data_IF_018757044966
#
_entry.id   IF_018757044966
#
_cell.length_a   1.000
_cell.length_b   1.000
_cell.length_c   1.000
_cell.angle_alpha   90.00
_cell.angle_beta   90.00
_cell.angle_gamma   90.00
#
_symmetry.space_group_name_H-M   'P 1'
#
loop_
_entity.id
_entity.type
_entity.pdbx_description
1 polymer ?
2 polymer ?
3 non-polymer ?
4 water ?
#
# COMPACT_ATOMS: atom_id res chain seq x y z
N UNK A 16 -24.13 -6.85 -21.46
CA UNK A 16 -23.50 -7.37 -22.67
C UNK A 16 -21.97 -7.63 -22.49
N UNK A 17 -21.11 -6.72 -22.97
CA UNK A 17 -19.68 -6.71 -22.63
C UNK A 17 -19.51 -6.15 -21.22
N UNK A 18 -20.41 -5.24 -20.83
CA UNK A 18 -20.50 -4.73 -19.45
C UNK A 18 -20.54 -5.85 -18.41
N UNK A 19 -21.26 -6.92 -18.70
CA UNK A 19 -21.43 -8.04 -17.76
C UNK A 19 -20.10 -8.72 -17.41
N UNK A 20 -19.23 -8.85 -18.39
CA UNK A 20 -17.91 -9.46 -18.22
C UNK A 20 -17.03 -8.56 -17.36
N UNK A 21 -17.16 -7.25 -17.57
CA UNK A 21 -16.47 -6.24 -16.77
C UNK A 21 -16.93 -6.19 -15.33
N UNK A 22 -18.25 -6.31 -15.14
CA UNK A 22 -18.84 -6.45 -13.80
C UNK A 22 -18.41 -7.69 -13.05
N UNK A 23 -18.32 -8.81 -13.76
CA UNK A 23 -17.78 -10.06 -13.16
C UNK A 23 -16.29 -9.97 -12.77
N UNK A 24 -15.49 -9.30 -13.60
CA UNK A 24 -14.09 -9.02 -13.32
C UNK A 24 -13.97 -8.20 -12.04
N UNK A 25 -14.73 -7.13 -11.95
CA UNK A 25 -14.81 -6.27 -10.77
C UNK A 25 -15.13 -7.05 -9.50
N UNK A 26 -16.14 -7.90 -9.59
CA UNK A 26 -16.54 -8.76 -8.48
C UNK A 26 -15.50 -9.85 -8.12
N UNK A 27 -14.89 -10.48 -9.12
CA UNK A 27 -13.81 -11.44 -8.87
C UNK A 27 -12.61 -10.79 -8.13
N UNK A 28 -12.26 -9.59 -8.57
CA UNK A 28 -11.21 -8.81 -7.91
C UNK A 28 -11.55 -8.37 -6.51
N UNK A 29 -12.79 -7.98 -6.28
CA UNK A 29 -13.28 -7.66 -4.93
C UNK A 29 -13.12 -8.85 -4.01
N UNK A 30 -13.67 -10.00 -4.44
CA UNK A 30 -13.62 -11.22 -3.63
C UNK A 30 -12.17 -11.60 -3.28
N UNK A 31 -11.28 -11.60 -4.27
CA UNK A 31 -9.86 -11.89 -4.00
C UNK A 31 -9.16 -10.78 -3.14
N UNK A 32 -9.60 -9.53 -3.26
CA UNK A 32 -9.07 -8.43 -2.47
C UNK A 32 -9.38 -8.62 -1.00
N UNK A 33 -10.65 -8.98 -0.75
CA UNK A 33 -11.14 -9.32 0.58
C UNK A 33 -10.31 -10.46 1.21
N UNK A 34 -10.00 -11.51 0.46
CA UNK A 34 -9.12 -12.60 0.95
C UNK A 34 -7.67 -12.18 1.18
N UNK A 35 -7.17 -11.25 0.35
CA UNK A 35 -5.74 -10.91 0.35
C UNK A 35 -5.35 -9.85 1.40
N UNK A 36 -6.26 -8.94 1.75
CA UNK A 36 -5.97 -7.82 2.64
C UNK A 36 -6.91 -7.93 3.84
N UNK A 37 -6.45 -8.51 4.97
CA UNK A 37 -7.29 -8.67 6.17
C UNK A 37 -7.98 -7.41 6.71
N UNK A 38 -7.25 -6.30 6.72
CA UNK A 38 -7.77 -5.02 7.14
C UNK A 38 -8.22 -4.21 5.94
N UNK A 39 -9.53 -4.14 5.73
CA UNK A 39 -10.10 -3.42 4.59
C UNK A 39 -10.22 -1.94 4.93
N UNK A 40 -10.47 -1.11 3.93
CA UNK A 40 -10.77 0.29 4.18
C UNK A 40 -12.02 0.43 5.06
N UNK A 41 -13.03 -0.40 4.81
CA UNK A 41 -14.29 -0.35 5.59
C UNK A 41 -14.01 -0.57 7.10
N UNK A 42 -13.28 -1.61 7.40
CA UNK A 42 -12.87 -1.90 8.77
C UNK A 42 -12.05 -0.76 9.38
N UNK A 43 -11.12 -0.20 8.62
CA UNK A 43 -10.28 0.92 9.09
C UNK A 43 -11.10 2.16 9.39
N UNK A 44 -12.03 2.48 8.51
CA UNK A 44 -12.92 3.63 8.69
C UNK A 44 -13.85 3.45 9.89
N UNK A 45 -14.43 2.26 10.02
CA UNK A 45 -15.26 1.91 11.17
C UNK A 45 -14.50 2.27 12.46
N UNK A 46 -13.26 1.80 12.53
CA UNK A 46 -12.39 2.11 13.67
C UNK A 46 -12.11 3.60 13.86
N UNK A 47 -11.67 4.29 12.81
CA UNK A 47 -11.30 5.71 12.89
C UNK A 47 -12.45 6.64 13.31
N UNK A 48 -13.69 6.22 12.99
CA UNK A 48 -14.91 6.98 13.29
C UNK A 48 -15.66 6.54 14.56
N UNK A 49 -15.22 5.44 15.17
CA UNK A 49 -15.90 4.87 16.33
C UNK A 49 -17.27 4.26 16.06
N UNK A 50 -17.53 3.89 14.79
CA UNK A 50 -18.76 3.18 14.37
C UNK A 50 -18.52 1.68 14.43
N UNK A 51 -18.02 1.25 15.58
CA UNK A 51 -17.54 -0.10 15.81
C UNK A 51 -17.75 -0.44 17.28
N UNK A 52 -18.08 -1.70 17.53
CA UNK A 52 -18.29 -2.22 18.89
C UNK A 52 -16.98 -2.67 19.59
N UNK A 53 -15.86 -2.67 18.88
CA UNK A 53 -14.54 -2.90 19.48
C UNK A 53 -14.05 -1.67 20.25
N UNK A 54 -13.05 -1.90 21.10
CA UNK A 54 -12.40 -0.85 21.89
C UNK A 54 -11.66 0.17 21.00
N UNK A 55 -11.61 1.41 21.45
CA UNK A 55 -10.91 2.49 20.75
C UNK A 55 -9.36 2.29 20.74
N UNK A 56 -8.67 2.58 19.61
CA UNK A 56 -7.23 2.34 19.51
C UNK A 56 -6.40 3.19 20.47
N UNK A 57 -5.35 2.63 21.03
CA UNK A 57 -4.47 3.38 21.93
C UNK A 57 -3.75 4.49 21.15
N UNK A 58 -3.82 5.73 21.63
CA UNK A 58 -3.22 6.87 20.93
C UNK A 58 -1.79 7.06 21.37
N UNK A 59 -0.89 7.05 20.38
CA UNK A 59 0.55 7.29 20.59
C UNK A 59 0.93 8.62 19.98
N UNK A 60 1.07 9.62 20.84
CA UNK A 60 1.36 10.99 20.47
C UNK A 60 2.73 11.45 20.93
N UNK A 61 3.42 10.63 21.72
CA UNK A 61 4.75 10.97 22.20
C UNK A 61 5.49 9.75 22.73
N UNK A 62 6.72 9.98 23.15
CA UNK A 62 7.59 8.96 23.75
C UNK A 62 6.90 8.18 24.85
N UNK A 63 6.39 8.88 25.83
CA UNK A 63 5.77 8.22 26.98
C UNK A 63 4.54 7.40 26.64
N UNK A 64 3.70 7.88 25.73
CA UNK A 64 2.51 7.10 25.32
C UNK A 64 2.87 5.88 24.46
N UNK A 65 4.01 5.95 23.76
CA UNK A 65 4.56 4.77 23.08
C UNK A 65 4.89 3.70 24.11
N UNK A 66 5.64 4.09 25.14
CA UNK A 66 5.95 3.21 26.27
C UNK A 66 4.68 2.67 26.93
N UNK A 67 3.68 3.53 27.11
CA UNK A 67 2.44 3.09 27.75
C UNK A 67 1.60 2.15 26.90
N UNK A 68 1.69 2.30 25.58
CA UNK A 68 0.89 1.54 24.64
C UNK A 68 1.42 0.17 24.27
N UNK A 69 2.69 -0.09 24.60
CA UNK A 69 3.39 -1.34 24.27
C UNK A 69 2.60 -2.66 24.40
N UNK A 70 1.83 -2.84 25.47
CA UNK A 70 0.95 -4.04 25.61
C UNK A 70 -0.17 -4.09 24.58
N UNK A 71 -0.93 -3.00 24.49
CA UNK A 71 -2.07 -2.88 23.55
C UNK A 71 -1.67 -3.12 22.09
N UNK A 72 -0.53 -2.56 21.69
CA UNK A 72 -0.03 -2.64 20.32
C UNK A 72 1.02 -3.74 20.10
N UNK A 73 1.55 -4.31 21.19
CA UNK A 73 2.50 -5.44 21.15
C UNK A 73 3.79 -5.04 20.43
N UNK A 74 4.26 -3.84 20.75
CA UNK A 74 5.45 -3.23 20.14
C UNK A 74 6.74 -4.06 20.31
N UNK A 75 6.88 -4.76 21.42
CA UNK A 75 8.08 -5.62 21.66
C UNK A 75 8.10 -6.88 20.79
N UNK A 76 6.94 -7.29 20.28
CA UNK A 76 6.83 -8.36 19.29
C UNK A 76 7.49 -8.06 17.90
N UNK A 77 7.88 -6.81 17.65
CA UNK A 77 8.67 -6.45 16.45
C UNK A 77 10.09 -6.97 16.57
N UNK A 78 10.76 -6.64 17.68
CA UNK A 78 12.18 -7.01 17.90
C UNK A 78 12.30 -8.05 19.02
N UNK A 79 12.19 -9.35 18.67
CA UNK A 79 12.51 -10.37 19.66
C UNK A 79 14.01 -10.51 19.99
N UNK A 80 14.87 -9.81 19.24
CA UNK A 80 16.31 -9.66 19.58
C UNK A 80 16.59 -8.42 20.44
N UNK A 85 17.23 -0.54 21.38
CA UNK A 85 17.51 0.39 20.27
C UNK A 85 16.85 1.74 20.47
N UNK A 86 17.25 2.69 19.63
CA UNK A 86 16.69 4.04 19.62
C UNK A 86 15.22 4.02 19.18
N UNK A 87 14.45 5.04 19.57
CA UNK A 87 13.01 5.07 19.31
C UNK A 87 12.61 5.20 17.83
N UNK A 88 13.18 6.19 17.15
CA UNK A 88 12.87 6.48 15.76
C UNK A 88 13.15 5.25 14.91
N UNK A 89 14.19 4.51 15.29
CA UNK A 89 14.55 3.21 14.73
C UNK A 89 13.49 2.15 15.03
N UNK A 90 13.05 2.08 16.27
CA UNK A 90 12.05 1.07 16.68
C UNK A 90 10.70 1.28 15.94
N UNK A 91 10.25 2.53 15.85
CA UNK A 91 9.04 2.88 15.12
C UNK A 91 9.18 2.48 13.64
N UNK A 92 10.29 2.88 13.02
CA UNK A 92 10.63 2.51 11.63
C UNK A 92 10.67 1.00 11.37
N UNK A 93 11.19 0.23 12.32
CA UNK A 93 11.19 -1.24 12.21
C UNK A 93 9.76 -1.78 12.25
N UNK A 94 8.94 -1.22 13.12
CA UNK A 94 7.50 -1.51 13.12
C UNK A 94 6.84 -1.27 11.77
N UNK A 95 7.12 -0.12 11.19
CA UNK A 95 6.62 0.25 9.87
C UNK A 95 7.11 -0.74 8.81
N UNK A 96 8.37 -1.12 8.97
CA UNK A 96 9.04 -2.09 8.11
C UNK A 96 8.40 -3.46 8.17
N UNK A 97 8.18 -3.93 9.39
CA UNK A 97 7.48 -5.21 9.63
C UNK A 97 6.15 -5.33 8.84
N UNK A 98 5.37 -4.25 8.87
CA UNK A 98 4.05 -4.26 8.27
C UNK A 98 4.16 -4.19 6.74
N UNK A 99 5.10 -3.36 6.28
CA UNK A 99 5.44 -3.24 4.87
C UNK A 99 5.77 -4.58 4.23
N UNK A 100 6.57 -5.37 4.92
CA UNK A 100 6.91 -6.70 4.47
C UNK A 100 5.64 -7.54 4.30
N UNK A 101 4.75 -7.52 5.27
CA UNK A 101 3.48 -8.23 5.15
C UNK A 101 2.58 -7.67 4.04
N UNK A 102 2.60 -6.35 3.88
CA UNK A 102 1.90 -5.67 2.79
C UNK A 102 2.41 -6.17 1.44
N UNK A 103 3.73 -6.33 1.30
CA UNK A 103 4.26 -6.87 0.04
C UNK A 103 3.74 -8.29 -0.19
N UNK A 104 3.61 -9.09 0.87
CA UNK A 104 3.07 -10.45 0.75
C UNK A 104 1.60 -10.44 0.32
N UNK A 105 0.84 -9.50 0.88
CA UNK A 105 -0.59 -9.40 0.55
C UNK A 105 -0.78 -8.91 -0.86
N UNK A 106 -0.03 -7.89 -1.25
CA UNK A 106 -0.07 -7.37 -2.60
C UNK A 106 0.31 -8.45 -3.62
N UNK A 107 1.31 -9.27 -3.29
CA UNK A 107 1.79 -10.33 -4.16
C UNK A 107 0.72 -11.42 -4.36
N UNK A 108 0.06 -11.83 -3.30
CA UNK A 108 -1.05 -12.79 -3.36
C UNK A 108 -2.22 -12.27 -4.21
N UNK A 109 -2.56 -11.00 -3.99
CA UNK A 109 -3.63 -10.35 -4.75
C UNK A 109 -3.29 -10.30 -6.24
N UNK A 110 -2.05 -9.89 -6.55
CA UNK A 110 -1.53 -9.92 -7.93
C UNK A 110 -1.76 -11.28 -8.64
N UNK A 111 -1.44 -12.38 -7.97
CA UNK A 111 -1.71 -13.73 -8.50
C UNK A 111 -3.18 -14.02 -8.85
N UNK A 112 -4.09 -13.37 -8.15
CA UNK A 112 -5.52 -13.53 -8.45
C UNK A 112 -5.99 -12.69 -9.66
N UNK A 113 -5.17 -11.74 -10.13
CA UNK A 113 -5.57 -10.93 -11.30
C UNK A 113 -5.51 -11.81 -12.57
N UNK A 114 -6.67 -12.01 -13.26
CA UNK A 114 -6.68 -12.92 -14.43
C UNK A 114 -5.63 -12.56 -15.46
N UNK A 115 -4.80 -13.54 -15.81
CA UNK A 115 -3.67 -13.34 -16.72
C UNK A 115 -2.31 -13.06 -16.09
N UNK A 116 -2.28 -12.60 -14.83
CA UNK A 116 -1.00 -12.17 -14.23
C UNK A 116 0.04 -13.29 -14.18
N UNK A 117 -0.33 -14.48 -13.71
CA UNK A 117 0.69 -15.56 -13.52
C UNK A 117 1.16 -16.25 -14.83
N UNK A 118 0.44 -16.02 -15.93
CA UNK A 118 0.88 -16.49 -17.26
C UNK A 118 1.88 -15.55 -17.90
N UNK A 119 2.07 -14.37 -17.31
CA UNK A 119 3.13 -13.49 -17.75
C UNK A 119 4.49 -14.10 -17.42
N UNK A 120 5.49 -13.66 -18.14
CA UNK A 120 6.86 -14.06 -17.91
C UNK A 120 7.21 -13.72 -16.45
N UNK A 121 7.75 -14.69 -15.73
CA UNK A 121 8.08 -14.53 -14.31
C UNK A 121 8.96 -13.31 -13.98
N UNK A 122 9.87 -12.93 -14.87
CA UNK A 122 10.65 -11.70 -14.66
C UNK A 122 9.76 -10.46 -14.73
N UNK A 123 8.72 -10.53 -15.56
CA UNK A 123 7.76 -9.42 -15.69
C UNK A 123 6.84 -9.30 -14.46
N UNK A 124 6.37 -10.42 -13.94
CA UNK A 124 5.64 -10.44 -12.66
C UNK A 124 6.42 -9.73 -11.54
N UNK A 125 7.69 -10.10 -11.46
CA UNK A 125 8.63 -9.51 -10.52
C UNK A 125 8.77 -8.03 -10.76
N UNK A 126 9.00 -7.64 -12.01
CA UNK A 126 9.18 -6.22 -12.32
C UNK A 126 7.91 -5.40 -11.98
N UNK A 127 6.76 -5.94 -12.33
CA UNK A 127 5.48 -5.29 -12.05
C UNK A 127 5.30 -5.08 -10.55
N UNK A 128 5.53 -6.13 -9.77
CA UNK A 128 5.48 -6.02 -8.31
C UNK A 128 6.49 -5.06 -7.72
N UNK A 129 7.71 -5.14 -8.21
CA UNK A 129 8.84 -4.36 -7.71
C UNK A 129 8.54 -2.87 -7.77
N UNK A 130 8.04 -2.41 -8.91
CA UNK A 130 7.63 -1.00 -9.08
C UNK A 130 6.25 -0.68 -8.49
N UNK A 131 5.33 -1.65 -8.54
CA UNK A 131 3.94 -1.40 -8.16
C UNK A 131 3.68 -1.32 -6.66
N UNK A 132 4.38 -2.15 -5.87
CA UNK A 132 4.10 -2.28 -4.46
C UNK A 132 4.18 -0.96 -3.69
N UNK A 133 5.15 -0.10 -4.00
CA UNK A 133 5.25 1.19 -3.30
C UNK A 133 4.12 2.14 -3.57
N UNK A 134 3.59 2.10 -4.79
CA UNK A 134 2.45 2.89 -5.16
C UNK A 134 1.24 2.39 -4.39
N UNK A 135 1.08 1.08 -4.32
CA UNK A 135 -0.04 0.46 -3.61
C UNK A 135 0.05 0.69 -2.12
N UNK A 136 1.27 0.63 -1.59
CA UNK A 136 1.50 0.92 -0.18
C UNK A 136 0.98 2.30 0.19
N UNK A 137 1.23 3.30 -0.66
CA UNK A 137 0.66 4.63 -0.46
C UNK A 137 -0.88 4.61 -0.35
N UNK A 138 -1.55 3.84 -1.21
CA UNK A 138 -3.01 3.73 -1.18
C UNK A 138 -3.51 2.96 0.07
N UNK A 139 -2.76 1.94 0.47
CA UNK A 139 -3.03 1.21 1.70
C UNK A 139 -2.89 2.11 2.94
N UNK A 140 -1.84 2.91 2.97
CA UNK A 140 -1.66 3.86 4.06
C UNK A 140 -2.80 4.87 4.12
N UNK A 141 -3.30 5.31 2.97
CA UNK A 141 -4.39 6.27 2.92
C UNK A 141 -5.66 5.75 3.60
N UNK A 142 -6.01 4.51 3.35
CA UNK A 142 -7.09 3.83 4.08
C UNK A 142 -6.94 3.87 5.61
N UNK A 143 -5.71 3.79 6.09
CA UNK A 143 -5.40 3.79 7.53
C UNK A 143 -5.23 5.18 8.16
N UNK A 144 -5.37 6.22 7.36
CA UNK A 144 -4.94 7.56 7.74
C UNK A 144 -6.11 8.53 7.78
N UNK A 145 -6.02 9.49 8.71
CA UNK A 145 -6.71 10.77 8.58
C UNK A 145 -5.64 11.87 8.59
N UNK A 146 -6.08 13.13 8.62
CA UNK A 146 -5.22 14.33 8.75
C UNK A 146 -4.23 14.27 9.91
N UNK A 147 -4.61 13.62 11.00
CA UNK A 147 -3.84 13.66 12.25
C UNK A 147 -3.04 12.40 12.58
N UNK A 148 -3.27 11.29 11.89
CA UNK A 148 -2.47 10.10 12.17
C UNK A 148 -2.83 8.85 11.41
N UNK A 149 -2.22 7.74 11.84
CA UNK A 149 -2.27 6.49 11.10
C UNK A 149 -2.57 5.35 12.05
N UNK A 150 -3.47 4.45 11.65
CA UNK A 150 -3.74 3.21 12.39
C UNK A 150 -2.59 2.26 12.25
N UNK A 151 -2.16 1.70 13.38
CA UNK A 151 -1.10 0.70 13.40
C UNK A 151 -1.56 -0.52 14.16
N UNK A 152 -0.74 -1.57 14.07
CA UNK A 152 -0.85 -2.80 14.85
C UNK A 152 -2.24 -3.36 14.74
N UNK A 153 -2.66 -3.59 13.50
CA UNK A 153 -3.94 -4.20 13.19
C UNK A 153 -5.15 -3.42 13.76
N UNK A 154 -5.05 -2.11 13.77
CA UNK A 154 -6.11 -1.25 14.29
C UNK A 154 -6.12 -1.04 15.80
N UNK A 155 -5.15 -1.61 16.51
CA UNK A 155 -5.09 -1.49 17.96
C UNK A 155 -4.40 -0.22 18.43
N UNK A 156 -3.65 0.43 17.54
CA UNK A 156 -2.95 1.68 17.83
C UNK A 156 -3.22 2.79 16.84
N UNK A 157 -2.95 4.03 17.26
CA UNK A 157 -3.05 5.19 16.41
C UNK A 157 -1.88 6.11 16.73
N UNK A 158 -0.96 6.22 15.78
CA UNK A 158 0.23 7.02 15.93
C UNK A 158 -0.04 8.36 15.25
N UNK A 159 0.12 9.46 15.99
CA UNK A 159 -0.19 10.79 15.46
C UNK A 159 0.85 11.20 14.44
N UNK A 160 0.39 12.04 13.52
CA UNK A 160 1.21 12.66 12.49
C UNK A 160 2.32 13.54 13.06
N UNK A 161 2.00 14.34 14.06
CA UNK A 161 3.02 15.20 14.72
C UNK A 161 4.09 14.41 15.48
N UNK A 162 3.70 13.31 16.11
CA UNK A 162 4.71 12.43 16.71
C UNK A 162 5.68 11.85 15.69
N UNK A 163 5.18 11.46 14.52
CA UNK A 163 6.05 10.90 13.48
C UNK A 163 6.95 11.99 12.90
N UNK A 164 6.36 13.15 12.63
CA UNK A 164 7.06 14.37 12.19
C UNK A 164 8.16 14.82 13.16
N UNK A 165 7.89 14.68 14.46
CA UNK A 165 8.84 15.08 15.50
C UNK A 165 10.03 14.14 15.68
N UNK A 166 10.06 13.02 14.99
CA UNK A 166 11.20 12.13 15.05
C UNK A 166 12.41 12.81 14.40
N UNK A 167 13.59 12.36 14.81
CA UNK A 167 14.81 12.96 14.28
C UNK A 167 15.00 12.56 12.83
N UNK A 168 15.73 13.40 12.09
CA UNK A 168 16.02 13.12 10.69
C UNK A 168 16.90 11.87 10.55
N UNK A 169 16.75 11.11 9.47
CA UNK A 169 15.79 11.34 8.38
C UNK A 169 14.38 10.74 8.63
N UNK A 170 14.19 10.08 9.77
CA UNK A 170 12.91 9.41 10.09
C UNK A 170 11.74 10.37 10.20
N UNK A 171 12.00 11.61 10.63
CA UNK A 171 10.98 12.64 10.81
C UNK A 171 10.23 13.01 9.55
N UNK A 172 10.88 12.81 8.40
CA UNK A 172 10.33 13.19 7.09
C UNK A 172 9.75 12.00 6.29
N UNK A 173 9.85 10.80 6.84
CA UNK A 173 9.53 9.59 6.11
C UNK A 173 8.03 9.45 5.83
N UNK A 174 7.22 9.55 6.87
CA UNK A 174 5.77 9.31 6.77
C UNK A 174 4.96 10.49 6.22
N UNK A 175 5.48 11.71 6.36
CA UNK A 175 4.74 12.94 6.05
C UNK A 175 4.23 13.06 4.57
N UNK A 176 5.07 12.77 3.57
CA UNK A 176 4.56 12.77 2.18
C UNK A 176 3.42 11.79 1.92
N UNK A 177 3.36 10.71 2.69
CA UNK A 177 2.26 9.74 2.57
C UNK A 177 0.99 10.32 3.19
N UNK A 178 1.14 11.08 4.30
CA UNK A 178 0.04 11.84 4.87
C UNK A 178 -0.50 12.87 3.89
N UNK A 179 0.39 13.60 3.27
CA UNK A 179 0.00 14.57 2.25
C UNK A 179 -0.80 13.95 1.09
N UNK A 180 -0.30 12.85 0.55
CA UNK A 180 -1.00 12.15 -0.52
C UNK A 180 -2.35 11.62 -0.04
N UNK A 181 -2.36 11.08 1.16
CA UNK A 181 -3.57 10.45 1.71
C UNK A 181 -4.74 11.41 1.87
N UNK A 182 -4.50 12.63 2.35
CA UNK A 182 -5.59 13.57 2.57
C UNK A 182 -6.26 13.94 1.23
N UNK A 183 -5.46 14.14 0.20
CA UNK A 183 -5.99 14.36 -1.16
C UNK A 183 -6.67 13.13 -1.72
N UNK A 184 -6.03 11.97 -1.57
CA UNK A 184 -6.56 10.75 -2.14
C UNK A 184 -7.85 10.34 -1.45
N UNK A 185 -7.94 10.61 -0.15
CA UNK A 185 -9.13 10.24 0.62
C UNK A 185 -10.38 11.07 0.31
N UNK A 186 -10.18 12.29 -0.19
CA UNK A 186 -11.28 13.14 -0.65
C UNK A 186 -12.03 12.56 -1.84
N UNK A 187 -11.41 11.65 -2.58
CA UNK A 187 -12.09 10.89 -3.63
C UNK A 187 -13.14 9.89 -3.12
N UNK A 188 -12.98 9.42 -1.88
CA UNK A 188 -14.00 8.61 -1.20
C UNK A 188 -14.24 7.27 -1.85
N UNK A 189 -13.16 6.62 -2.27
CA UNK A 189 -13.25 5.31 -2.87
C UNK A 189 -13.56 4.32 -1.78
N UNK A 190 -14.29 3.27 -2.14
CA UNK A 190 -14.45 2.11 -1.24
C UNK A 190 -13.58 0.94 -1.71
N UNK A 191 -13.65 -0.14 -0.97
CA UNK A 191 -12.90 -1.36 -1.22
C UNK A 191 -13.13 -1.94 -2.61
N UNK A 192 -14.37 -1.86 -3.08
CA UNK A 192 -14.70 -2.43 -4.38
C UNK A 192 -14.08 -1.62 -5.53
N UNK A 193 -13.98 -0.31 -5.35
CA UNK A 193 -13.22 0.56 -6.25
C UNK A 193 -11.72 0.25 -6.19
N UNK A 194 -11.20 0.27 -4.97
CA UNK A 194 -9.79 0.09 -4.70
C UNK A 194 -9.25 -1.21 -5.26
N UNK A 195 -10.03 -2.27 -5.15
CA UNK A 195 -9.65 -3.56 -5.68
C UNK A 195 -9.26 -3.47 -7.17
N UNK A 196 -10.04 -2.74 -7.95
CA UNK A 196 -9.78 -2.58 -9.37
C UNK A 196 -8.65 -1.57 -9.60
N UNK A 197 -8.65 -0.47 -8.86
CA UNK A 197 -7.58 0.53 -9.01
C UNK A 197 -6.19 -0.08 -8.80
N UNK A 198 -6.08 -0.95 -7.79
CA UNK A 198 -4.84 -1.59 -7.45
C UNK A 198 -4.38 -2.55 -8.55
N UNK A 199 -5.33 -3.26 -9.14
CA UNK A 199 -5.05 -4.15 -10.27
C UNK A 199 -4.45 -3.36 -11.44
N UNK A 200 -5.03 -2.19 -11.72
CA UNK A 200 -4.55 -1.30 -12.78
C UNK A 200 -3.11 -0.83 -12.56
N UNK A 201 -2.78 -0.44 -11.33
CA UNK A 201 -1.42 0.00 -10.95
C UNK A 201 -0.39 -1.09 -11.22
N UNK A 202 -0.74 -2.32 -10.83
CA UNK A 202 0.20 -3.42 -10.93
C UNK A 202 0.53 -3.69 -12.39
N UNK A 203 -0.51 -3.70 -13.23
CA UNK A 203 -0.38 -4.03 -14.65
C UNK A 203 -0.07 -2.83 -15.52
N UNK A 204 0.99 -2.12 -15.17
CA UNK A 204 1.47 -0.97 -15.93
C UNK A 204 2.53 -1.42 -16.95
N UNK A 205 2.20 -1.33 -18.24
CA UNK A 205 3.08 -1.79 -19.31
C UNK A 205 4.31 -0.93 -19.58
N UNK A 206 4.41 0.18 -18.89
CA UNK A 206 5.52 1.09 -19.05
C UNK A 206 6.55 1.04 -17.90
N UNK A 207 6.55 -0.02 -17.09
CA UNK A 207 7.62 -0.18 -16.09
C UNK A 207 8.94 -0.43 -16.82
N UNK A 208 10.05 0.14 -16.32
CA UNK A 208 11.38 -0.15 -16.87
C UNK A 208 11.75 -1.62 -16.79
N UNK A 209 12.31 -2.16 -17.87
CA UNK A 209 12.84 -3.53 -17.90
C UNK A 209 11.84 -4.61 -18.20
N UNK A 210 10.65 -4.23 -18.66
CA UNK A 210 9.65 -5.22 -19.06
C UNK A 210 10.06 -5.86 -20.40
N UNK A 211 9.90 -7.17 -20.45
CA UNK A 211 10.18 -7.95 -21.63
C UNK A 211 9.02 -7.86 -22.63
N UNK A 212 7.81 -8.22 -22.18
CA UNK A 212 6.63 -8.34 -23.05
C UNK A 212 5.51 -7.42 -22.61
N UNK A 213 5.56 -6.19 -23.12
CA UNK A 213 4.65 -5.11 -22.80
C UNK A 213 3.19 -5.43 -23.23
N UNK A 214 3.03 -6.16 -24.32
CA UNK A 214 1.72 -6.37 -24.94
C UNK A 214 0.70 -7.13 -24.06
N UNK A 215 1.04 -8.33 -23.56
CA UNK A 215 0.01 -9.05 -22.75
C UNK A 215 -0.33 -8.35 -21.39
N UNK A 216 0.59 -7.50 -20.91
CA UNK A 216 0.35 -6.62 -19.75
C UNK A 216 -0.70 -5.53 -20.08
N UNK A 217 -0.44 -4.79 -21.14
CA UNK A 217 -1.37 -3.77 -21.65
C UNK A 217 -2.74 -4.32 -22.04
N UNK A 218 -2.80 -5.55 -22.54
CA UNK A 218 -4.08 -6.20 -22.88
C UNK A 218 -4.91 -6.41 -21.62
N UNK A 219 -4.26 -6.85 -20.54
CA UNK A 219 -4.94 -7.04 -19.28
C UNK A 219 -5.35 -5.68 -18.68
N UNK A 220 -4.43 -4.73 -18.66
CA UNK A 220 -4.70 -3.42 -18.10
C UNK A 220 -5.86 -2.70 -18.79
N UNK A 221 -5.95 -2.86 -20.11
CA UNK A 221 -7.05 -2.33 -20.90
C UNK A 221 -8.40 -2.80 -20.38
N UNK A 222 -8.54 -4.10 -20.14
CA UNK A 222 -9.74 -4.66 -19.52
C UNK A 222 -9.99 -4.19 -18.09
N UNK A 223 -8.93 -4.07 -17.30
CA UNK A 223 -9.02 -3.54 -15.94
C UNK A 223 -9.50 -2.08 -15.89
N UNK A 224 -8.99 -1.26 -16.80
CA UNK A 224 -9.39 0.15 -16.87
C UNK A 224 -10.86 0.29 -17.25
N UNK A 225 -11.30 -0.51 -18.21
CA UNK A 225 -12.70 -0.52 -18.59
C UNK A 225 -13.56 -0.94 -17.41
N UNK A 226 -13.13 -2.01 -16.72
CA UNK A 226 -13.76 -2.45 -15.49
C UNK A 226 -13.80 -1.36 -14.43
N UNK A 227 -12.72 -0.60 -14.32
CA UNK A 227 -12.61 0.48 -13.35
C UNK A 227 -13.57 1.59 -13.70
N UNK A 228 -13.58 1.97 -14.97
CA UNK A 228 -14.47 3.02 -15.46
C UNK A 228 -15.95 2.74 -15.18
N UNK A 229 -16.40 1.56 -15.55
CA UNK A 229 -17.78 1.11 -15.28
C UNK A 229 -18.12 1.01 -13.79
N UNK A 230 -17.19 0.46 -13.01
CA UNK A 230 -17.32 0.40 -11.56
C UNK A 230 -17.56 1.78 -10.93
N UNK A 231 -16.76 2.75 -11.34
CA UNK A 231 -16.89 4.11 -10.83
C UNK A 231 -18.18 4.82 -11.29
N UNK A 232 -18.62 4.52 -12.51
CA UNK A 232 -19.89 5.04 -13.03
C UNK A 232 -21.03 4.56 -12.17
N UNK A 233 -21.07 3.26 -11.94
CA UNK A 233 -22.14 2.60 -11.22
C UNK A 233 -22.13 2.87 -9.73
N UNK A 234 -20.94 2.85 -9.13
CA UNK A 234 -20.82 2.98 -7.68
C UNK A 234 -20.84 4.42 -7.22
N UNK A 235 -20.39 5.33 -8.08
CA UNK A 235 -20.43 6.76 -7.79
C UNK A 235 -21.06 7.58 -8.95
N UNK A 236 -22.35 7.32 -9.28
CA UNK A 236 -23.03 8.01 -10.40
C UNK A 236 -23.11 9.54 -10.24
N UNK A 237 -23.18 10.02 -9.00
CA UNK A 237 -23.14 11.46 -8.69
C UNK A 237 -21.77 12.13 -8.92
N UNK A 238 -20.69 11.34 -8.96
CA UNK A 238 -19.31 11.84 -9.12
C UNK A 238 -18.84 11.79 -10.57
N UNK A 239 -19.08 12.88 -11.27
CA UNK A 239 -18.67 13.02 -12.64
C UNK A 239 -17.13 13.07 -12.72
N UNK A 240 -16.61 12.37 -13.72
CA UNK A 240 -15.16 12.24 -13.97
C UNK A 240 -14.27 11.96 -12.73
N UNK A 241 -14.76 11.01 -11.94
CA UNK A 241 -14.00 10.43 -10.83
C UNK A 241 -12.86 9.56 -11.40
N UNK A 242 -13.20 8.86 -12.48
CA UNK A 242 -12.25 8.07 -13.27
C UNK A 242 -11.05 8.90 -13.70
N UNK A 243 -11.33 10.06 -14.29
CA UNK A 243 -10.31 11.00 -14.69
C UNK A 243 -9.50 11.50 -13.51
N UNK A 244 -10.17 11.88 -12.42
CA UNK A 244 -9.49 12.32 -11.19
C UNK A 244 -8.62 11.24 -10.58
N UNK A 245 -9.10 10.00 -10.70
CA UNK A 245 -8.38 8.87 -10.20
C UNK A 245 -7.12 8.60 -11.01
N UNK A 246 -7.20 8.65 -12.34
CA UNK A 246 -6.03 8.41 -13.20
C UNK A 246 -4.95 9.46 -13.03
N UNK A 247 -5.35 10.69 -12.78
CA UNK A 247 -4.42 11.77 -12.54
C UNK A 247 -3.67 11.56 -11.22
N UNK A 248 -4.37 11.14 -10.18
CA UNK A 248 -3.73 10.76 -8.89
C UNK A 248 -2.70 9.63 -9.04
N UNK A 249 -3.05 8.62 -9.85
CA UNK A 249 -2.18 7.47 -10.16
C UNK A 249 -0.85 7.89 -10.82
N UNK A 250 -0.92 8.91 -11.66
CA UNK A 250 0.27 9.54 -12.27
C UNK A 250 1.07 10.36 -11.27
N UNK A 251 0.39 11.19 -10.47
CA UNK A 251 1.01 11.92 -9.32
C UNK A 251 1.80 11.00 -8.41
N UNK A 252 1.21 9.85 -8.14
CA UNK A 252 1.73 8.86 -7.22
C UNK A 252 3.03 8.24 -7.66
N UNK A 253 3.18 7.96 -8.95
CA UNK A 253 4.48 7.54 -9.53
C UNK A 253 5.61 8.51 -9.24
N UNK A 254 5.32 9.79 -9.50
CA UNK A 254 6.25 10.87 -9.26
C UNK A 254 6.63 10.92 -7.80
N UNK A 255 5.64 10.83 -6.91
CA UNK A 255 5.86 10.82 -5.46
C UNK A 255 6.69 9.64 -4.97
N UNK A 256 6.46 8.44 -5.51
CA UNK A 256 7.15 7.23 -5.06
C UNK A 256 8.65 7.28 -5.36
N UNK A 257 9.02 7.99 -6.43
CA UNK A 257 10.43 8.26 -6.74
C UNK A 257 11.20 8.85 -5.55
N UNK A 258 10.59 9.80 -4.84
CA UNK A 258 11.23 10.45 -3.68
C UNK A 258 11.22 9.56 -2.42
N UNK A 259 10.16 8.76 -2.28
CA UNK A 259 10.11 7.72 -1.24
C UNK A 259 11.24 6.69 -1.37
N UNK A 260 11.46 6.23 -2.60
CA UNK A 260 12.52 5.27 -2.89
C UNK A 260 13.88 5.87 -2.59
N UNK A 261 14.08 7.13 -2.97
CA UNK A 261 15.33 7.85 -2.68
C UNK A 261 15.62 7.90 -1.19
N UNK A 262 14.62 8.25 -0.38
CA UNK A 262 14.79 8.38 1.07
C UNK A 262 15.21 7.06 1.76
N UNK A 263 14.79 5.93 1.23
CA UNK A 263 15.14 4.65 1.85
C UNK A 263 16.58 4.26 1.63
N UNK A 264 17.00 4.39 0.36
CA UNK A 264 18.39 4.15 -0.03
C UNK A 264 19.31 5.07 0.79
N UNK A 265 18.89 6.31 0.98
CA UNK A 265 19.55 7.22 1.93
C UNK A 265 19.66 6.59 3.33
N UNK A 266 18.51 6.25 3.92
CA UNK A 266 18.44 5.65 5.27
C UNK A 266 19.25 4.35 5.40
N UNK A 267 19.19 3.47 4.40
CA UNK A 267 19.95 2.21 4.44
C UNK A 267 21.44 2.48 4.63
N UNK A 268 21.99 3.36 3.81
CA UNK A 268 23.40 3.74 3.86
C UNK A 268 23.80 4.55 5.10
N UNK A 269 22.93 5.47 5.51
CA UNK A 269 23.26 6.45 6.54
C UNK A 269 22.93 6.05 7.97
N UNK A 270 22.24 4.92 8.16
CA UNK A 270 21.88 4.41 9.50
C UNK A 270 22.42 2.99 9.71
N UNK A 271 23.40 2.87 10.60
CA UNK A 271 24.17 1.62 10.75
C UNK A 271 23.45 0.61 11.65
N UNK A 272 22.84 1.10 12.72
CA UNK A 272 22.13 0.25 13.70
C UNK A 272 20.75 -0.27 13.23
N UNK A 273 20.31 0.17 12.06
CA UNK A 273 19.04 -0.27 11.48
C UNK A 273 19.31 -1.24 10.32
N UNK A 274 18.74 -2.44 10.41
CA UNK A 274 18.79 -3.47 9.36
C UNK A 274 17.53 -3.38 8.49
N UNK A 275 17.71 -3.23 7.18
CA UNK A 275 16.60 -3.21 6.23
C UNK A 275 16.27 -4.63 5.81
N UNK A 276 15.00 -5.00 5.89
CA UNK A 276 14.56 -6.36 5.66
C UNK A 276 14.93 -6.78 4.23
N UNK A 277 15.41 -8.01 4.05
CA UNK A 277 15.86 -8.48 2.73
C UNK A 277 14.86 -8.28 1.57
N UNK A 278 13.59 -8.59 1.81
CA UNK A 278 12.53 -8.37 0.79
C UNK A 278 12.43 -6.93 0.38
N UNK A 279 12.48 -6.04 1.35
CA UNK A 279 12.44 -4.62 1.06
C UNK A 279 13.68 -4.21 0.28
N UNK A 280 14.84 -4.76 0.64
CA UNK A 280 16.07 -4.53 -0.16
C UNK A 280 15.86 -4.94 -1.60
N UNK A 281 15.39 -6.16 -1.83
CA UNK A 281 15.07 -6.63 -3.20
C UNK A 281 14.27 -5.63 -4.05
N UNK A 282 13.31 -4.97 -3.41
CA UNK A 282 12.39 -4.07 -4.08
C UNK A 282 12.93 -2.63 -4.19
N UNK A 283 13.96 -2.28 -3.43
CA UNK A 283 14.62 -0.97 -3.52
C UNK A 283 15.88 -0.95 -4.41
N UNK A 284 16.47 -2.11 -4.66
CA UNK A 284 17.70 -2.22 -5.45
C UNK A 284 17.43 -1.99 -6.94
N UNK A 285 18.23 -1.12 -7.56
CA UNK A 285 18.19 -0.86 -9.01
C UNK A 285 16.85 -0.25 -9.43
N UNK A 286 16.38 0.71 -8.63
CA UNK A 286 15.04 1.26 -8.77
C UNK A 286 15.15 2.79 -8.81
N UNK A 287 14.86 3.38 -9.98
CA UNK A 287 14.97 4.84 -10.21
C UNK A 287 16.36 5.39 -9.87
N UNK B 2 18.69 -10.45 -8.38
CA UNK B 2 18.07 -11.82 -8.41
C UNK B 2 16.58 -11.82 -8.07
N UNK B 3 16.22 -11.15 -6.97
CA UNK B 3 14.83 -11.08 -6.44
C UNK B 3 14.33 -12.44 -5.99
N UNK B 4 15.13 -13.04 -5.09
CA UNK B 4 14.96 -14.43 -4.70
C UNK B 4 13.67 -14.63 -3.92
N UNK B 5 13.41 -13.73 -2.96
CA UNK B 5 12.22 -13.85 -2.10
C UNK B 5 10.93 -13.58 -2.90
N UNK B 6 10.94 -12.51 -3.70
CA UNK B 6 9.81 -12.22 -4.57
C UNK B 6 9.48 -13.39 -5.46
N UNK B 7 10.51 -13.95 -6.10
CA UNK B 7 10.38 -15.20 -6.87
C UNK B 7 9.70 -16.32 -6.07
N UNK B 8 10.17 -16.49 -4.84
CA UNK B 8 9.62 -17.50 -3.94
C UNK B 8 8.13 -17.23 -3.63
N UNK B 9 7.81 -15.99 -3.28
CA UNK B 9 6.40 -15.61 -3.02
C UNK B 9 5.50 -15.81 -4.25
N UNK B 10 6.00 -15.47 -5.43
CA UNK B 10 5.22 -15.67 -6.68
C UNK B 10 5.01 -17.13 -7.09
N UNK B 11 6.08 -17.95 -7.04
CA UNK B 11 6.00 -19.33 -7.50
C UNK B 11 5.22 -20.24 -6.55
N UNK B 12 5.23 -19.90 -5.26
CA UNK B 12 4.65 -20.74 -4.22
C UNK B 12 3.34 -20.16 -3.71
#
# INVERSE_FOLDING_TARGET
GSHMAEISSDIDQLNPESADLRALAKHLYDSYIKSFPLTKAKARAILTGKTTDKSPFVIYDMNSLMMGEDKIKFKHITPLQEQSKEVAIRIFQGCQFRSVEAVQEITEYAKSIPGFVNLDLNDQVTLLKYGVHEIIYTMLASLMNKDGVLISEGQGFMTREFLKSLRKPFGDFMEPKFEFAVKFNALELDDSDLAIFIAVIILSGDRPGLLNVKPIEDIQDNLLQALELQLKLNHPESSQLFAKLLQKMTDLRQIVTEHVQLLQVIKKTETDMSLHPLLQEIYKDLY
ERHKILHRLLQEGSPS
#
